data_IF_993650408362
#
_entry.id   IF_993650408362
#
_cell.length_a   1.000
_cell.length_b   1.000
_cell.length_c   1.000
_cell.angle_alpha   90.00
_cell.angle_beta   90.00
_cell.angle_gamma   90.00
#
_symmetry.space_group_name_H-M   'P 1'
#
loop_
_entity.id
_entity.type
_entity.pdbx_description
1 polymer ?
#
# COMPACT_ATOMS: atom_id res chain seq x y z
N UNK A 1 -7.17 34.25 24.87
CA UNK A 1 -7.25 32.76 24.18
C UNK A 1 -8.40 32.75 23.07
N UNK A 2 -8.01 33.14 21.82
CA UNK A 2 -9.44 33.19 20.66
C UNK A 2 -8.84 32.45 19.58
N UNK A 3 -9.39 31.50 18.95
CA UNK A 3 -8.79 30.65 17.99
C UNK A 3 -9.70 31.10 16.82
N UNK A 4 -8.60 31.79 15.98
CA UNK A 4 -9.34 32.42 14.49
C UNK A 4 -9.98 31.21 14.09
N UNK A 5 -10.67 30.87 13.37
CA UNK A 5 -11.25 29.77 12.28
C UNK A 5 -10.87 30.61 11.04
N UNK A 6 -9.85 30.48 10.64
CA UNK A 6 -9.84 30.62 9.06
C UNK A 6 -10.12 29.83 7.74
N UNK A 7 -11.05 29.95 7.33
CA UNK A 7 -11.62 29.06 5.90
C UNK A 7 -10.57 29.53 4.83
N UNK A 8 -9.84 28.80 4.39
CA UNK A 8 -9.04 29.50 3.24
C UNK A 8 -9.34 27.93 2.15
N UNK A 9 -10.46 28.57 1.51
CA UNK A 9 -10.57 27.94 0.33
C UNK A 9 -8.97 27.72 -0.73
N UNK A 10 -8.38 27.06 -0.66
CA UNK A 10 -7.25 27.04 -0.88
C UNK A 10 -7.55 26.55 -2.62
N UNK A 11 -8.09 27.38 -3.53
CA UNK A 11 -8.22 26.45 -4.56
C UNK A 11 -6.45 26.33 -5.54
N UNK A 12 -6.42 25.55 -6.49
CA UNK A 12 -5.45 25.16 -7.21
C UNK A 12 -4.52 24.80 -6.80
N UNK A 13 -4.13 23.26 -5.99
CA UNK A 13 -3.24 22.45 -5.86
C UNK A 13 -3.32 21.36 -5.52
N UNK A 14 -3.93 19.96 -6.22
CA UNK A 14 -3.85 19.18 -6.20
C UNK A 14 -5.48 18.52 -5.80
N UNK A 15 -6.23 17.81 -7.08
CA UNK A 15 -7.52 17.19 -7.35
C UNK A 15 -7.42 16.36 -5.72
N UNK A 16 -7.98 16.37 -4.60
CA UNK A 16 -7.81 15.46 -3.39
C UNK A 16 -9.34 14.84 -3.64
N UNK A 17 -9.59 13.88 -3.98
CA UNK A 17 -10.97 13.02 -3.93
C UNK A 17 -11.88 13.88 -2.63
N UNK A 18 -12.76 14.51 -3.32
CA UNK A 18 -14.25 14.85 -1.98
C UNK A 18 -14.15 15.03 -0.91
N UNK A 19 -12.32 15.42 -0.21
CA UNK A 19 -12.32 15.58 1.27
C UNK A 19 -12.03 17.18 1.55
N UNK A 20 -13.48 17.71 2.47
CA UNK A 20 -12.72 19.04 2.67
C UNK A 20 -11.16 19.08 3.84
N UNK A 21 -10.32 19.00 3.63
CA UNK A 21 -9.17 19.63 4.43
C UNK A 21 -9.54 20.10 5.18
N UNK A 22 -9.52 20.71 6.53
CA UNK A 22 -9.55 21.69 7.24
C UNK A 22 -8.27 22.02 8.04
N UNK A 23 -7.42 23.03 8.06
CA UNK A 23 -6.18 23.66 8.39
C UNK A 23 -6.82 24.99 9.78
N UNK A 24 -6.19 24.81 10.78
CA UNK A 24 -6.36 25.28 11.91
C UNK A 24 -5.18 25.98 12.18
N UNK A 25 -4.42 27.21 11.95
CA UNK A 25 -3.91 28.29 12.25
C UNK A 25 -3.49 28.62 13.81
N UNK A 26 -2.60 28.30 14.53
CA UNK A 26 -2.76 29.37 15.83
C UNK A 26 -1.80 30.57 15.73
N UNK A 27 -2.57 31.16 16.40
CA UNK A 27 -1.80 32.37 16.45
C UNK A 27 -0.51 32.81 16.92
N UNK A 28 -0.36 31.68 18.16
CA UNK A 28 0.79 31.72 18.74
C UNK A 28 1.23 29.87 19.42
N UNK A 29 2.61 29.52 19.05
CA UNK A 29 2.48 28.33 19.53
C UNK A 29 2.53 28.37 21.55
N UNK A 30 1.66 27.50 21.45
CA UNK A 30 1.35 26.91 22.89
C UNK A 30 2.26 26.91 23.69
N UNK A 31 2.48 27.18 24.94
CA UNK A 31 3.70 27.03 25.74
C UNK A 31 4.23 25.60 25.89
N UNK A 32 2.88 24.86 26.10
CA UNK A 32 3.31 23.31 26.21
C UNK A 32 3.44 22.49 24.56
N UNK A 33 3.66 23.01 23.47
CA UNK A 33 3.76 22.53 21.81
C UNK A 33 5.38 22.65 21.57
N UNK A 34 5.82 22.63 22.77
CA UNK A 34 7.81 22.54 22.23
C UNK A 34 8.10 20.81 22.05
N UNK A 35 8.72 21.15 20.71
CA UNK A 35 8.57 20.01 19.88
C UNK A 35 7.89 19.22 19.04
N UNK A 36 6.83 19.72 18.89
CA UNK A 36 5.83 19.44 17.43
C UNK A 36 6.78 19.95 16.36
N UNK A 37 7.75 19.17 15.65
CA UNK A 37 7.77 20.02 14.24
C UNK A 37 6.64 19.20 13.26
N UNK A 38 6.16 20.27 12.52
CA UNK A 38 5.34 19.41 11.35
C UNK A 38 6.42 19.36 10.04
N UNK A 39 7.71 18.70 10.63
CA UNK A 39 8.58 18.97 9.53
C UNK A 39 8.50 17.72 8.78
N UNK A 40 7.25 17.84 7.60
CA UNK A 40 6.48 16.92 6.62
C UNK A 40 7.34 16.64 5.37
N UNK A 41 8.76 17.40 5.49
CA UNK A 41 9.58 16.40 4.29
C UNK A 41 11.05 16.65 5.25
N UNK A 42 11.42 15.57 6.11
CA UNK A 42 12.76 15.11 6.06
C UNK A 42 13.11 14.02 5.37
N UNK A 43 13.48 14.39 3.70
CA UNK A 43 14.42 13.82 2.50
C UNK A 43 15.17 12.95 3.15
N UNK A 44 16.04 12.77 4.00
CA UNK A 44 17.00 12.33 4.45
C UNK A 44 16.67 11.75 6.44
N UNK A 45 16.21 11.04 6.48
CA UNK A 45 16.19 10.41 7.75
C UNK A 45 18.14 9.47 8.32
N UNK A 46 18.40 10.38 9.21
CA UNK A 46 19.70 9.33 9.52
C UNK A 46 19.74 7.91 9.26
N UNK A 47 20.90 7.70 8.92
CA UNK A 47 20.68 6.06 8.48
C UNK A 47 20.96 4.86 9.85
N UNK A 48 21.32 5.72 10.99
CA UNK A 48 21.18 4.62 12.17
C UNK A 48 19.84 4.62 12.56
N UNK A 49 18.80 5.80 12.43
CA UNK A 49 17.54 5.77 13.27
C UNK A 49 16.65 4.96 12.39
N UNK A 50 17.18 4.78 10.98
CA UNK A 50 16.16 4.42 9.94
C UNK A 50 16.91 2.71 10.29
N UNK A 51 17.73 2.42 10.70
CA UNK A 51 18.34 0.90 11.11
C UNK A 51 17.20 0.55 12.06
N UNK A 52 17.42 0.97 13.25
CA UNK A 52 16.88 0.77 14.59
C UNK A 52 15.19 1.11 14.49
N UNK A 53 14.72 1.72 13.75
CA UNK A 53 13.49 1.68 13.95
C UNK A 53 12.87 0.76 12.81
N UNK A 54 13.75 0.16 12.10
CA UNK A 54 13.42 -0.68 11.28
C UNK A 54 13.66 -2.31 11.76
N UNK A 55 14.53 -2.82 12.78
CA UNK A 55 14.51 -3.51 13.35
C UNK A 55 13.33 -3.68 14.16
N UNK A 56 13.07 -2.77 15.06
CA UNK A 56 11.99 -2.59 15.76
C UNK A 56 10.97 -2.87 15.38
N UNK A 57 10.23 -2.19 14.05
CA UNK A 57 9.39 -2.27 13.81
C UNK A 57 9.12 -3.59 12.20
N UNK A 58 9.93 -4.36 12.39
CA UNK A 58 9.99 -5.63 12.20
C UNK A 58 9.51 -7.03 13.46
N UNK A 59 10.09 -6.09 14.17
CA UNK A 59 9.74 -7.33 15.20
C UNK A 59 7.77 -7.46 15.71
N UNK A 60 7.13 -6.07 15.09
CA UNK A 60 5.94 -6.30 15.70
C UNK A 60 5.40 -5.95 16.88
N UNK A 61 3.91 -6.43 17.22
CA UNK A 61 3.44 -5.95 18.47
C UNK A 61 2.98 -4.89 19.01
N UNK A 62 2.82 -3.99 18.35
CA UNK A 62 1.82 -2.81 18.43
C UNK A 62 0.56 -2.67 18.56
N UNK A 63 -0.36 -2.62 19.63
CA UNK A 63 -1.54 -2.20 19.55
C UNK A 63 -2.46 -1.62 17.66
N UNK A 64 -3.51 -2.46 17.67
CA UNK A 64 -4.15 -1.59 16.64
C UNK A 64 -5.02 -0.51 17.33
N UNK A 65 -4.88 0.74 16.53
CA UNK A 65 -5.70 2.08 16.71
C UNK A 65 -6.98 1.36 16.83
N UNK A 66 -7.87 2.07 17.24
CA UNK A 66 -9.32 2.11 16.77
C UNK A 66 -9.87 2.40 15.16
N UNK A 67 -9.27 3.57 14.28
CA UNK A 67 -9.25 4.11 13.54
C UNK A 67 -7.73 3.35 12.48
N UNK A 68 -7.83 2.73 11.49
CA UNK A 68 -6.52 2.59 10.30
C UNK A 68 -5.87 3.40 10.37
N UNK A 69 -6.76 4.86 10.12
CA UNK A 69 -5.57 6.49 9.98
C UNK A 69 -4.73 6.70 10.92
N UNK A 70 -4.65 5.98 12.23
CA UNK A 70 -4.60 6.36 13.52
C UNK A 70 -3.14 5.48 13.34
N UNK A 71 -3.25 4.15 12.85
CA UNK A 71 -1.93 3.46 13.55
C UNK A 71 -0.77 3.65 13.32
N UNK A 72 -0.55 4.66 12.66
CA UNK A 72 0.89 5.22 12.45
C UNK A 72 1.55 5.93 13.56
N UNK A 73 -0.06 6.90 14.33
CA UNK A 73 0.61 7.57 15.50
C UNK A 73 1.00 6.24 16.78
N UNK A 74 -0.23 5.54 16.72
CA UNK A 74 0.27 4.27 17.76
C UNK A 74 1.34 3.31 17.79
N UNK A 75 2.17 3.39 16.46
CA UNK A 75 3.11 2.72 15.61
C UNK A 75 4.38 3.41 16.54
N UNK A 76 4.30 5.10 16.34
CA UNK A 76 5.68 6.02 16.93
C UNK A 76 5.51 5.92 18.47
N UNK A 77 4.58 5.60 19.52
CA UNK A 77 3.98 5.95 20.76
C UNK A 77 5.26 4.19 21.18
N UNK A 78 5.04 3.70 20.46
CA UNK A 78 5.48 1.91 20.35
C UNK A 78 6.89 1.95 20.14
N UNK A 79 7.46 2.52 18.94
CA UNK A 79 8.92 2.72 18.31
C UNK A 79 9.29 3.35 20.04
N UNK A 80 8.42 4.42 20.75
CA UNK A 80 9.55 5.54 21.88
C UNK A 80 9.58 4.68 22.93
N UNK A 81 8.48 3.18 23.17
CA UNK A 81 8.48 2.55 24.36
C UNK A 81 9.72 1.43 24.25
N UNK A 82 10.03 1.45 23.31
CA UNK A 82 10.70 -0.09 22.78
C UNK A 82 12.20 0.10 21.88
N UNK A 83 12.53 1.56 21.88
CA UNK A 83 13.98 1.97 21.24
C UNK A 83 14.70 2.96 22.35
N UNK A 84 15.61 2.99 22.75
CA UNK A 84 16.40 4.12 23.93
C UNK A 84 16.62 5.25 22.76
N UNK A 85 17.38 4.72 21.83
CA UNK A 85 17.08 5.69 20.80
C UNK A 85 16.56 6.85 20.40
N UNK A 86 15.27 6.26 19.65
CA UNK A 86 13.93 7.04 19.75
C UNK A 86 13.24 7.24 20.75
N UNK A 87 13.55 6.75 21.36
CA UNK A 87 12.79 7.34 22.75
C UNK A 87 13.28 8.88 23.25
N UNK A 88 14.75 9.35 23.15
CA UNK A 88 15.58 10.05 22.74
C UNK A 88 15.45 11.51 21.68
N UNK A 89 14.23 11.16 21.04
CA UNK A 89 14.06 11.73 19.99
C UNK A 89 12.47 12.51 20.36
N UNK A 90 12.38 14.04 19.58
CA UNK A 90 10.90 14.48 19.81
C UNK A 90 9.97 13.29 19.11
N UNK A 91 8.53 13.28 19.72
CA UNK A 91 7.86 12.83 18.81
C UNK A 91 7.23 12.72 17.31
N UNK A 92 7.57 14.15 16.85
CA UNK A 92 7.15 14.20 15.82
C UNK A 92 8.53 13.77 14.99
N UNK A 93 9.69 13.58 15.29
CA UNK A 93 10.72 13.17 14.47
C UNK A 93 10.48 12.04 14.48
N UNK A 94 10.33 11.10 15.71
CA UNK A 94 9.68 9.70 15.11
C UNK A 94 8.37 9.69 14.48
N UNK A 95 7.38 10.13 14.76
CA UNK A 95 6.24 10.04 13.62
C UNK A 95 6.29 10.51 11.83
N UNK A 96 7.82 11.54 11.46
CA UNK A 96 8.19 11.65 10.95
C UNK A 96 8.95 9.93 10.24
N UNK A 97 9.86 9.10 11.06
CA UNK A 97 10.33 7.91 10.42
C UNK A 97 9.16 6.95 10.31
N UNK A 98 8.20 6.82 10.76
CA UNK A 98 6.88 5.98 10.70
C UNK A 98 6.39 6.48 9.26
N UNK A 99 6.48 7.56 9.35
CA UNK A 99 5.52 8.34 7.66
C UNK A 99 6.69 7.62 6.65
N UNK A 100 7.99 7.94 6.87
CA UNK A 100 8.85 7.36 6.20
C UNK A 100 8.91 6.09 5.64
N UNK A 101 8.69 4.87 6.32
CA UNK A 101 8.04 3.64 6.11
C UNK A 101 7.25 3.36 5.58
N UNK A 102 5.70 4.42 6.02
CA UNK A 102 5.13 4.11 5.39
C UNK A 102 4.73 4.52 3.64
N UNK A 103 5.26 5.49 3.65
CA UNK A 103 5.23 6.31 2.00
C UNK A 103 6.37 5.62 1.07
N UNK A 104 7.58 5.09 1.87
CA UNK A 104 8.88 4.48 0.80
C UNK A 104 8.42 3.34 0.87
N UNK A 105 8.87 2.06 -0.06
CA UNK A 105 8.80 1.13 -0.57
C UNK A 105 10.09 0.19 -0.11
N UNK A 106 10.23 0.32 1.42
CA UNK A 106 11.26 -0.26 2.03
C UNK A 106 10.79 -1.82 2.72
N UNK A 107 9.75 -2.64 2.81
CA UNK A 107 9.58 -3.98 3.39
C UNK A 107 9.60 -3.24 4.04
N UNK A 108 9.70 -2.82 5.00
CA UNK A 108 9.39 -3.10 6.80
C UNK A 108 8.01 -2.80 7.55
N UNK A 109 7.23 -1.96 6.38
CA UNK A 109 6.16 -1.78 7.29
C UNK A 109 4.80 -2.30 5.66
N UNK A 110 3.96 -3.22 6.07
CA UNK A 110 2.49 -3.04 5.07
C UNK A 110 1.51 -3.03 5.12
N UNK A 111 0.60 -3.71 4.93
CA UNK A 111 -1.02 -3.82 5.15
C UNK A 111 -1.53 -4.75 5.00
N UNK A 112 -2.48 -5.08 5.84
CA UNK A 112 -3.21 -5.93 6.00
C UNK A 112 -4.65 -5.57 6.31
N UNK A 113 -5.81 -5.73 5.74
CA UNK A 113 -7.07 -5.40 6.27
C UNK A 113 -6.91 -4.24 6.48
N UNK A 114 -6.27 -3.02 5.57
CA UNK A 114 -5.93 -1.85 5.81
C UNK A 114 -5.49 -1.44 7.08
N UNK A 115 -4.81 -2.33 7.55
CA UNK A 115 -4.13 -1.56 9.07
C UNK A 115 -2.66 -1.76 8.67
N UNK A 116 -1.78 -1.13 9.29
CA UNK A 116 -0.47 -1.20 9.52
C UNK A 116 0.33 -2.42 10.15
N UNK A 117 0.86 -2.86 9.82
CA UNK A 117 2.17 -4.75 10.40
C UNK A 117 3.13 -4.71 9.50
N UNK A 118 3.99 -5.43 9.91
CA UNK A 118 5.18 -5.40 10.32
C UNK A 118 5.17 -6.40 8.19
N UNK A 119 6.11 -5.96 7.50
CA UNK A 119 5.81 -6.06 5.98
C UNK A 119 6.02 -8.34 6.02
N UNK A 120 6.35 -8.59 6.77
CA UNK A 120 6.54 -10.40 6.71
C UNK A 120 5.21 -10.88 6.62
N UNK A 121 3.75 -9.59 7.60
CA UNK A 121 2.89 -10.12 7.86
C UNK A 121 1.90 -9.40 6.99
N UNK A 122 2.16 -8.89 5.98
CA UNK A 122 1.44 -7.99 4.80
C UNK A 122 0.99 -8.93 3.71
N UNK A 123 -0.17 -8.34 3.14
CA UNK A 123 -0.47 -8.93 2.25
C UNK A 123 0.41 -9.17 1.05
N UNK A 124 1.43 -7.87 0.71
CA UNK A 124 2.31 -8.11 0.14
C UNK A 124 3.24 -8.88 -0.07
N UNK A 125 3.79 -9.04 1.14
CA UNK A 125 4.75 -10.31 1.53
C UNK A 125 4.19 -11.36 1.08
N UNK A 126 2.57 -11.40 1.84
CA UNK A 126 2.02 -12.62 1.40
C UNK A 126 1.62 -13.25 -0.39
N UNK A 127 1.53 -12.00 -0.76
CA UNK A 127 1.59 -12.28 -2.69
C UNK A 127 3.07 -12.74 -3.19
N UNK A 128 3.95 -11.75 -2.37
CA UNK A 128 5.48 -12.41 -2.75
C UNK A 128 6.38 -13.87 -2.97
N UNK A 129 5.41 -14.44 -1.31
CA UNK A 129 5.88 -15.55 -1.25
C UNK A 129 4.97 -16.58 -2.49
N UNK A 130 3.75 -16.21 -2.29
CA UNK A 130 2.85 -17.31 -2.76
C UNK A 130 3.56 -17.23 -4.55
N UNK A 131 3.68 -16.00 -5.01
CA UNK A 131 4.66 -15.92 -6.26
C UNK A 131 5.90 -16.44 -6.33
N UNK A 132 6.92 -16.77 -5.16
CA UNK A 132 7.69 -17.29 -5.71
C UNK A 132 7.51 -18.79 -5.39
N UNK A 133 6.27 -19.31 -4.37
CA UNK A 133 6.33 -20.47 -4.50
C UNK A 133 5.18 -21.15 -5.46
N UNK A 134 4.45 -20.23 -6.63
CA UNK A 134 3.71 -20.51 -7.84
C UNK A 134 2.64 -20.60 -7.54
N UNK A 135 2.14 -20.80 -6.03
CA UNK A 135 0.98 -20.19 -5.26
C UNK A 135 -0.44 -19.51 -5.63
N UNK A 136 -1.85 -20.00 -5.72
CA UNK A 136 -2.52 -18.80 -6.05
C UNK A 136 -3.17 -17.83 -4.53
N UNK A 137 -3.17 -16.96 -4.94
CA UNK A 137 -3.63 -15.63 -4.36
C UNK A 137 -5.15 -15.01 -4.40
N UNK A 138 -5.99 -14.76 -3.41
CA UNK A 138 -7.54 -14.46 -3.36
C UNK A 138 -8.15 -15.17 -3.35
N UNK A 139 -8.36 -16.57 -3.71
CA UNK A 139 -9.32 -17.38 -4.10
C UNK A 139 -10.37 -17.60 -2.81
N UNK A 140 -11.35 -17.91 -3.65
CA UNK A 140 -12.31 -17.97 -2.29
C UNK A 140 -12.54 -19.89 -1.92
N UNK A 141 -13.11 -20.09 -0.74
CA UNK A 141 -13.37 -21.46 -0.85
C UNK A 141 -13.72 -22.55 -2.08
N UNK A 142 -13.18 -22.93 -2.46
CA UNK A 142 -13.92 -23.86 -3.76
C UNK A 142 -13.95 -23.48 -4.85
N UNK A 143 -12.89 -22.04 -5.32
CA UNK A 143 -13.20 -21.93 -6.59
C UNK A 143 -11.93 -22.58 -6.94
N UNK A 144 -12.11 -22.75 -8.40
CA UNK A 144 -11.19 -22.88 -9.19
C UNK A 144 -9.67 -21.90 -9.86
N UNK A 145 -9.10 -21.90 -10.26
CA UNK A 145 -8.30 -20.91 -10.78
C UNK A 145 -7.20 -21.44 -12.36
N UNK A 146 -7.41 -20.57 -12.88
CA UNK A 146 -6.33 -20.87 -14.34
C UNK A 146 -4.84 -21.30 -13.18
N UNK A 147 -4.45 -23.03 -14.04
CA UNK A 147 -3.16 -23.58 -13.53
C UNK A 147 -1.67 -22.96 -14.43
N UNK A 148 -2.65 -23.44 -16.15
CA UNK A 148 -1.26 -23.51 -16.91
C UNK A 148 -1.21 -21.76 -17.60
N UNK A 149 -0.05 -21.97 -18.28
CA UNK A 149 0.27 -21.66 -19.82
C UNK A 149 -0.51 -21.32 -20.74
N UNK A 150 -0.95 -22.41 -21.37
CA UNK A 150 -2.18 -22.65 -22.06
C UNK A 150 -3.54 -22.62 -21.68
N UNK A 151 -3.63 -22.63 -20.47
CA UNK A 151 -5.37 -21.98 -19.97
C UNK A 151 -5.46 -20.53 -20.44
N UNK A 152 -4.29 -20.25 -19.43
CA UNK A 152 -4.33 -18.79 -19.78
C UNK A 152 -4.44 -18.29 -20.97
N UNK A 153 -3.63 -18.43 -21.58
CA UNK A 153 -4.16 -18.12 -23.07
C UNK A 153 -5.46 -18.31 -24.08
N UNK A 154 -6.22 -19.75 -23.92
CA UNK A 154 -7.02 -19.90 -23.82
C UNK A 154 -7.96 -18.98 -23.85
N UNK A 155 -8.30 -19.08 -22.19
CA UNK A 155 -9.26 -17.82 -21.58
C UNK A 155 -9.16 -16.06 -21.54
N UNK A 156 -7.67 -15.99 -22.31
CA UNK A 156 -7.50 -14.50 -22.78
C UNK A 156 -7.71 -14.61 -24.04
N UNK A 157 -7.61 -15.40 -25.12
CA UNK A 157 -8.46 -15.12 -26.47
C UNK A 157 -9.68 -15.45 -26.35
N UNK A 158 -9.94 -16.61 -25.39
CA UNK A 158 -11.74 -16.06 -25.27
C UNK A 158 -12.22 -14.59 -24.97
N UNK A 159 -11.56 -14.17 -24.16
CA UNK A 159 -12.29 -12.62 -23.51
C UNK A 159 -11.88 -11.81 -24.45
N UNK A 160 -10.56 -11.95 -25.33
CA UNK A 160 -10.11 -10.84 -26.61
C UNK A 160 -11.40 -10.55 -27.36
N UNK A 161 -12.07 -12.42 -27.54
CA UNK A 161 -12.85 -12.39 -28.91
C UNK A 161 -14.60 -11.91 -28.57
N UNK A 162 -14.61 -11.96 -27.47
CA UNK A 162 -15.88 -11.46 -26.52
C UNK A 162 -16.01 -10.08 -26.86
N UNK A 163 -14.90 -9.25 -26.22
CA UNK A 163 -14.83 -8.19 -25.80
C UNK A 163 -14.77 -7.31 -26.76
N UNK A 164 -14.40 -7.81 -28.21
CA UNK A 164 -14.14 -7.00 -29.54
C UNK A 164 -12.75 -6.88 -30.14
N UNK A 165 -11.75 -7.62 -29.42
CA UNK A 165 -10.31 -7.26 -29.48
C UNK A 165 -9.75 -6.96 -28.19
N UNK A 166 -10.67 -6.47 -27.13
CA UNK A 166 -10.20 -5.35 -26.01
C UNK A 166 -10.51 -5.53 -24.75
N UNK A 167 -9.94 -5.63 -23.89
CA UNK A 167 -10.74 -5.59 -22.42
C UNK A 167 -9.40 -5.06 -21.52
N UNK A 168 -10.47 -4.46 -20.69
CA UNK A 168 -9.54 -3.63 -19.48
C UNK A 168 -9.21 -4.34 -18.49
N UNK A 169 -7.51 -4.05 -17.88
CA UNK A 169 -6.99 -4.84 -16.97
C UNK A 169 -7.41 -4.85 -15.75
N UNK A 170 -7.89 -3.96 -15.45
CA UNK A 170 -9.38 -3.42 -14.28
C UNK A 170 -10.16 -4.34 -14.13
N UNK A 171 -10.70 -4.72 -15.46
CA UNK A 171 -12.20 -5.88 -15.57
C UNK A 171 -12.26 -6.90 -15.10
N UNK A 172 -10.38 -7.55 -15.49
CA UNK A 172 -10.14 -8.65 -16.50
C UNK A 172 -10.61 -9.96 -15.06
N UNK A 173 -10.07 -9.40 -13.71
CA UNK A 173 -10.23 -11.10 -13.17
C UNK A 173 -11.67 -11.13 -12.73
N UNK A 174 -12.86 -10.18 -12.78
CA UNK A 174 -14.26 -10.21 -12.31
C UNK A 174 -14.45 -10.54 -13.62
N UNK A 175 -14.09 -10.43 -15.00
CA UNK A 175 -14.40 -11.06 -16.36
C UNK A 175 -14.31 -12.43 -16.40
N UNK A 176 -13.14 -12.50 -15.38
CA UNK A 176 -12.14 -14.44 -15.70
C UNK A 176 -13.65 -15.05 -15.21
N UNK A 177 -13.72 -14.53 -13.70
CA UNK A 177 -14.91 -15.39 -12.68
C UNK A 177 -15.99 -15.33 -13.20
N UNK A 178 -16.43 -14.18 -13.91
CA UNK A 178 -17.86 -14.35 -14.40
C UNK A 178 -17.84 -15.36 -15.53
N UNK A 179 -16.93 -15.77 -16.67
CA UNK A 179 -16.91 -15.99 -17.92
C UNK A 179 -16.56 -17.59 -17.68
N UNK A 180 -15.49 -17.61 -16.76
CA UNK A 180 -14.72 -19.17 -16.93
C UNK A 180 -14.88 -19.73 -15.72
N UNK A 181 -15.73 -19.08 -14.70
CA UNK A 181 -16.32 -19.68 -13.23
C UNK A 181 -14.63 -20.01 -12.65
N UNK A 182 -13.48 -19.32 -12.83
CA UNK A 182 -11.82 -19.38 -12.58
C UNK A 182 -11.59 -18.15 -12.17
N UNK A 183 -10.57 -17.86 -10.64
CA UNK A 183 -9.55 -17.00 -10.66
C UNK A 183 -8.26 -16.74 -11.53
N UNK A 184 -8.27 -15.69 -12.10
CA UNK A 184 -6.90 -15.15 -12.45
C UNK A 184 -5.75 -14.63 -11.48
N UNK A 185 -4.91 -15.57 -10.84
CA UNK A 185 -4.48 -15.20 -10.00
C UNK A 185 -2.71 -15.63 -10.31
N UNK A 186 -2.38 -14.08 -10.63
CA UNK A 186 -1.10 -13.91 -11.01
C UNK A 186 0.41 -14.39 -10.27
N UNK A 187 0.21 -14.94 -9.00
CA UNK A 187 0.83 -15.12 -8.66
C UNK A 187 1.28 -17.00 -8.67
N UNK A 188 0.06 -17.66 -9.39
CA UNK A 188 0.26 -19.04 -9.64
C UNK A 188 1.28 -19.02 -10.86
N UNK A 189 1.28 -18.14 -11.62
CA UNK A 189 2.45 -17.44 -12.55
C UNK A 189 3.64 -17.16 -12.29
N UNK A 190 4.03 -16.69 -11.21
CA UNK A 190 5.34 -16.18 -10.46
C UNK A 190 5.51 -14.23 -10.04
N UNK A 191 4.03 -13.89 -10.55
CA UNK A 191 4.12 -12.00 -10.82
C UNK A 191 3.10 -11.68 -9.58
N UNK A 192 3.56 -10.65 -9.34
CA UNK A 192 3.25 -9.77 -8.08
C UNK A 192 1.89 -8.85 -8.43
N UNK A 193 1.91 -8.75 -9.95
CA UNK A 193 0.46 -7.77 -10.25
C UNK A 193 0.15 -8.32 -11.92
N UNK A 194 -1.66 -7.89 -12.45
CA UNK A 194 -1.67 -8.42 -13.38
C UNK A 194 -0.83 -7.79 -14.37
N UNK A 195 -0.58 -6.38 -14.48
CA UNK A 195 0.07 -6.16 -15.47
C UNK A 195 1.39 -6.49 -15.91
N UNK A 196 2.31 -7.02 -14.89
CA UNK A 196 3.69 -8.29 -14.99
C UNK A 196 3.37 -9.67 -15.48
N UNK A 197 2.49 -9.84 -15.30
CA UNK A 197 1.94 -11.34 -16.00
C UNK A 197 1.17 -11.01 -17.46
N UNK A 198 0.75 -10.07 -17.78
CA UNK A 198 0.16 -9.86 -18.92
C UNK A 198 1.62 -9.03 -19.90
N UNK A 199 2.57 -8.51 -19.41
CA UNK A 199 3.67 -8.50 -19.90
C UNK A 199 4.66 -9.34 -19.88
N UNK A 200 4.12 -10.55 -19.59
CA UNK A 200 5.38 -11.76 -19.62
C UNK A 200 5.21 -12.11 -21.42
N UNK A 201 6.51 -12.73 -22.19
CA UNK A 201 6.72 -12.65 -23.17
C UNK A 201 6.00 -13.98 -23.67
N UNK A 202 5.12 -14.93 -22.62
CA UNK A 202 4.12 -15.97 -22.33
C UNK A 202 2.87 -15.54 -23.32
N UNK A 203 2.68 -14.33 -22.84
CA UNK A 203 0.99 -13.91 -23.33
C UNK A 203 1.60 -13.00 -24.06
N UNK A 204 2.84 -12.63 -24.81
CA UNK A 204 3.08 -12.01 -25.96
C UNK A 204 2.22 -12.70 -27.14
N UNK A 205 2.05 -13.90 -26.98
CA UNK A 205 0.86 -14.52 -28.95
C UNK A 205 -0.28 -14.46 -28.81
N UNK A 206 -1.10 -13.88 -27.21
CA UNK A 206 -2.38 -13.55 -26.96
C UNK A 206 -2.83 -12.51 -26.96
N UNK A 207 -2.19 -11.72 -26.47
CA UNK A 207 -2.50 -10.03 -26.31
C UNK A 207 -1.16 -9.44 -26.40
N UNK A 208 -1.50 -7.84 -26.14
CA UNK A 208 -1.06 -6.90 -25.95
C UNK A 208 -1.46 -5.74 -25.24
N UNK A 209 -0.78 -5.15 -24.33
CA UNK A 209 -1.18 -4.16 -23.36
C UNK A 209 -0.79 -2.99 -24.06
N UNK A 210 -2.14 -2.44 -24.53
CA UNK A 210 -1.97 -0.89 -25.00
C UNK A 210 -2.25 -0.17 -23.57
N UNK A 211 -1.39 1.01 -23.28
CA UNK A 211 -1.67 2.28 -22.75
C UNK A 211 -2.36 3.38 -23.30
N UNK A 212 -3.67 3.01 -23.52
CA UNK A 212 -4.41 4.33 -23.69
C UNK A 212 -4.66 5.47 -22.64
N UNK A 213 -3.80 6.78 -22.89
CA UNK A 213 -4.02 7.81 -21.98
C UNK A 213 -5.21 7.66 -22.08
N UNK A 214 -6.11 7.79 -20.76
CA UNK A 214 -7.24 8.78 -20.62
C UNK A 214 -6.78 9.93 -19.85
#
# INVERSE_FOLDING_TARGET
STAGLVVDDLGAAGRNNGKMGYTVYLEQEPEEFEGFRDDVAREDLPQDFAIEAAIVLLRGGWAQAGDPRHDKYVITDWLQEHSETLAALAWGEVLGVVRWFVGNSTQVLGKRDGRLVPYPQSEAYTKQENARLLLPTGLRPGEEYVQSWGELAECLGGLLRDGGGWVRISDMKKTFRAKFGKELSETTFGHTTLLSLLADGRCAAVCEIDRSDE
#
